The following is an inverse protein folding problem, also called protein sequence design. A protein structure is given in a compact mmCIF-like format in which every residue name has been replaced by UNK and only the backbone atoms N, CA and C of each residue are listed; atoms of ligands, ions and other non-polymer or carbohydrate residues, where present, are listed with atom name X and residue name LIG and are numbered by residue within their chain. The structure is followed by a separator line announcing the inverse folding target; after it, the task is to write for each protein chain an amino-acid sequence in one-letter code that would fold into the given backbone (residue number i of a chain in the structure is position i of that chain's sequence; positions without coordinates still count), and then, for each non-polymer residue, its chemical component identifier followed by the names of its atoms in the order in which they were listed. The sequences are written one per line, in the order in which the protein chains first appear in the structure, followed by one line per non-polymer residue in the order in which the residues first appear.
data_IF_617482779023
#
_entry.id   IF_617482779023
#
_cell.length_a   1.000
_cell.length_b   1.000
_cell.length_c   1.000
_cell.angle_alpha   90.00
_cell.angle_beta   90.00
_cell.angle_gamma   90.00
#
_symmetry.space_group_name_H-M   'P 1'
#
loop_
_entity.id
_entity.type
_entity.pdbx_description
1 polymer ?
#
# COMPACT_ATOMS: atom_id res chain seq x y z
N UNK A 1 -7.11 -11.99 -0.94
CA UNK A 1 -7.46 -12.91 -0.82
C UNK A 1 -7.20 -12.58 0.71
N UNK A 2 -5.89 -12.59 0.91
CA UNK A 2 -5.26 -12.18 2.64
C UNK A 2 -5.94 -11.52 3.45
N UNK A 3 -6.76 -10.31 2.87
CA UNK A 3 -7.88 -9.62 3.75
C UNK A 3 -8.99 -10.27 4.41
N UNK A 4 -9.89 -10.46 3.45
CA UNK A 4 -10.92 -11.48 4.04
C UNK A 4 -10.76 -12.56 4.73
N UNK A 5 -9.68 -13.51 4.61
CA UNK A 5 -9.29 -14.63 5.12
C UNK A 5 -9.14 -14.15 6.86
N UNK A 6 -8.24 -13.10 7.25
CA UNK A 6 -8.12 -12.42 8.02
C UNK A 6 -9.15 -12.10 8.89
N UNK A 7 -10.09 -11.06 8.04
CA UNK A 7 -11.55 -10.99 8.43
C UNK A 7 -12.26 -12.16 9.17
N UNK A 8 -12.34 -13.28 8.44
CA UNK A 8 -13.27 -14.70 8.68
C UNK A 8 -12.33 -15.12 10.03
N UNK A 9 -10.91 -15.39 9.52
CA UNK A 9 -10.16 -16.03 10.21
C UNK A 9 -10.37 -15.58 12.24
N UNK A 10 -9.45 -14.33 11.53
CA UNK A 10 -9.26 -14.01 13.26
C UNK A 10 -10.44 -12.97 13.85
N UNK A 11 -10.46 -12.00 13.14
CA UNK A 11 -11.47 -10.62 13.71
C UNK A 11 -12.89 -12.18 14.00
N UNK A 12 -13.66 -12.65 12.94
CA UNK A 12 -14.76 -13.03 13.84
C UNK A 12 -14.42 -14.41 14.98
N UNK A 13 -13.77 -14.40 14.87
CA UNK A 13 -13.19 -15.89 15.82
C UNK A 13 -13.08 -15.25 17.15
N UNK A 14 -12.17 -14.05 17.17
CA UNK A 14 -11.70 -13.71 18.20
C UNK A 14 -12.86 -12.66 18.89
N UNK A 15 -13.99 -12.22 17.93
CA UNK A 15 -15.01 -11.58 18.08
C UNK A 15 -15.89 -12.31 19.03
N UNK A 16 -16.22 -14.31 18.65
CA UNK A 16 -17.02 -15.28 18.81
C UNK A 16 -16.51 -15.46 20.43
N UNK A 17 -15.06 -15.78 20.57
CA UNK A 17 -14.46 -15.92 21.74
C UNK A 17 -14.08 -14.92 22.74
N UNK A 18 -14.98 -13.81 22.79
CA UNK A 18 -14.87 -12.23 23.38
C UNK A 18 -13.84 -11.41 23.62
N UNK A 19 -12.46 -12.05 23.70
CA UNK A 19 -11.10 -11.38 23.70
C UNK A 19 -10.75 -10.01 23.24
N UNK A 20 -11.92 -10.16 21.84
CA UNK A 20 -11.75 -8.84 21.45
C UNK A 20 -12.63 -7.63 21.92
N UNK A 21 -13.56 -7.89 22.72
CA UNK A 21 -14.30 -7.04 23.13
C UNK A 21 -13.66 -6.12 24.45
N UNK A 22 -13.31 -7.68 25.11
CA UNK A 22 -12.60 -6.93 26.58
C UNK A 22 -11.59 -5.76 26.08
N UNK A 23 -10.73 -6.17 24.84
CA UNK A 23 -9.71 -5.48 25.21
C UNK A 23 -9.89 -4.27 24.43
N UNK A 24 -10.74 -3.99 23.50
CA UNK A 24 -11.46 -2.86 23.33
C UNK A 24 -12.12 -1.92 23.93
N UNK A 25 -12.80 -2.45 25.42
CA UNK A 25 -13.16 -1.75 26.34
C UNK A 25 -12.47 -1.21 26.87
N UNK A 26 -11.41 -1.60 27.16
CA UNK A 26 -9.92 -0.88 28.24
C UNK A 26 -9.16 0.07 26.73
N UNK A 27 -9.05 -0.26 25.79
CA UNK A 27 -8.48 0.73 24.74
C UNK A 27 -9.05 2.11 24.69
N UNK A 28 -10.49 1.90 24.80
CA UNK A 28 -11.33 3.19 25.08
C UNK A 28 -10.98 4.21 25.93
N UNK A 29 -10.33 3.59 26.98
CA UNK A 29 -10.07 4.74 28.07
C UNK A 29 -9.00 6.13 27.71
N UNK A 30 -8.13 5.73 26.80
CA UNK A 30 -6.84 6.71 26.09
C UNK A 30 -6.42 6.43 24.69
N UNK A 31 -7.56 7.01 24.16
CA UNK A 31 -8.24 7.44 22.53
C UNK A 31 -7.36 7.91 21.76
N UNK A 32 -6.45 9.28 22.76
CA UNK A 32 -5.58 10.60 21.87
C UNK A 32 -4.29 10.17 21.30
N UNK A 33 -3.88 9.24 21.87
CA UNK A 33 -1.80 9.11 21.71
C UNK A 33 -1.71 7.99 20.80
N UNK A 34 -2.77 6.80 20.67
CA UNK A 34 -2.96 5.61 19.27
C UNK A 34 -2.31 6.39 18.29
N UNK A 35 -2.66 7.38 17.72
CA UNK A 35 -2.35 7.62 16.15
C UNK A 35 -0.67 7.97 16.08
N UNK A 36 -0.77 8.94 17.20
CA UNK A 36 0.37 10.04 16.88
C UNK A 36 1.45 8.52 16.99
N UNK A 37 1.77 7.50 18.23
CA UNK A 37 3.00 6.71 18.32
C UNK A 37 2.56 5.60 17.12
N UNK A 38 1.69 5.20 16.19
CA UNK A 38 1.24 4.37 15.35
C UNK A 38 2.21 5.49 13.68
N UNK A 39 1.71 6.26 13.77
CA UNK A 39 2.41 7.56 12.85
C UNK A 39 3.81 7.34 12.64
N UNK A 40 4.84 7.59 14.04
CA UNK A 40 5.82 7.91 14.33
C UNK A 40 6.96 6.34 14.28
N UNK A 41 6.07 5.47 14.95
CA UNK A 41 7.24 3.90 14.21
C UNK A 41 6.58 3.74 13.03
N UNK A 42 5.57 3.87 12.29
CA UNK A 42 5.89 3.41 10.24
C UNK A 42 6.79 4.47 10.28
N UNK A 43 6.49 5.50 10.06
CA UNK A 43 7.37 6.64 9.32
C UNK A 43 8.97 6.34 9.12
N UNK A 44 8.66 5.89 10.78
CA UNK A 44 11.04 5.73 10.76
C UNK A 44 11.05 4.43 10.04
N UNK A 45 9.80 3.28 9.91
CA UNK A 45 10.50 2.43 9.51
C UNK A 45 11.05 2.52 8.30
N UNK A 46 9.97 3.27 7.28
CA UNK A 46 9.60 3.17 5.95
C UNK A 46 11.37 4.12 5.77
N UNK A 47 11.94 5.01 6.37
CA UNK A 47 12.97 6.19 6.07
C UNK A 47 14.24 4.88 6.48
N UNK A 48 14.22 3.97 6.76
CA UNK A 48 15.37 3.44 7.74
C UNK A 48 15.76 2.04 7.12
N UNK A 49 14.79 1.45 6.95
CA UNK A 49 14.92 -0.11 6.59
C UNK A 49 14.48 -0.87 5.05
N UNK A 50 13.59 -0.12 4.52
CA UNK A 50 13.39 -0.33 3.25
C UNK A 50 13.57 0.54 1.98
N UNK A 51 14.41 -0.44 0.83
CA UNK A 51 14.55 0.09 -0.15
C UNK A 51 13.32 -0.04 -1.31
N UNK A 52 12.76 1.14 -1.25
CA UNK A 52 11.80 1.07 -2.32
C UNK A 52 11.80 0.62 -3.83
N UNK A 53 12.46 -0.56 -4.34
CA UNK A 53 12.74 -1.03 -5.78
C UNK A 53 11.73 -0.74 -6.73
N UNK A 54 10.48 -0.74 -6.27
CA UNK A 54 9.32 -0.43 -7.13
C UNK A 54 8.78 1.05 -6.38
N UNK A 55 8.41 1.57 -7.51
CA UNK A 55 7.59 3.26 -7.70
C UNK A 55 6.16 2.69 -8.18
N UNK A 56 5.43 2.56 -7.72
CA UNK A 56 3.65 2.00 -8.12
C UNK A 56 3.16 3.31 -8.04
N UNK A 57 3.12 4.52 -7.97
CA UNK A 57 2.83 5.88 -7.78
C UNK A 57 1.33 5.88 -7.47
N UNK A 58 1.33 4.99 -6.35
CA UNK A 58 0.17 4.96 -5.86
C UNK A 58 -1.33 4.22 -6.53
N UNK A 59 -1.26 3.45 -7.12
CA UNK A 59 -1.99 2.52 -7.98
C UNK A 59 -2.95 1.65 -7.02
N UNK A 60 -2.28 1.08 -6.25
CA UNK A 60 -3.08 0.29 -5.28
C UNK A 60 -4.08 1.31 -4.53
N UNK A 61 -3.66 2.60 -4.02
CA UNK A 61 -4.72 3.22 -2.91
C UNK A 61 -6.39 2.92 -3.32
N UNK A 62 -6.85 3.00 -4.04
CA UNK A 62 -8.22 2.72 -4.65
C UNK A 62 -8.75 0.90 -3.67
N UNK A 63 -7.89 0.15 -3.83
CA UNK A 63 -7.95 -1.28 -3.51
C UNK A 63 -7.68 -0.90 -1.91
N UNK A 64 -6.57 -0.22 -1.59
CA UNK A 64 -6.39 -0.16 0.41
C UNK A 64 -7.45 0.93 0.95
N UNK A 65 -8.26 1.83 0.13
CA UNK A 65 -9.46 2.54 0.63
C UNK A 65 -10.81 1.83 0.30
N UNK A 66 -10.90 1.20 -0.33
CA UNK A 66 -11.81 0.03 -0.33
C UNK A 66 -12.19 -0.72 1.05
N UNK A 67 -10.70 -1.77 1.21
CA UNK A 67 -10.28 -2.64 2.51
C UNK A 67 -10.80 -1.48 4.15
N UNK A 68 -10.37 -0.37 4.02
CA UNK A 68 -10.73 0.18 5.18
C UNK A 68 -12.23 0.89 5.09
N UNK A 69 -12.68 0.83 3.64
CA UNK A 69 -14.30 1.30 4.17
C UNK A 69 -15.21 0.05 4.68
N UNK A 70 -14.58 -1.07 3.83
CA UNK A 70 -15.29 -2.28 4.50
C UNK A 70 -14.86 -2.65 5.85
N UNK A 71 -13.96 -2.39 6.60
CA UNK A 71 -13.49 -2.46 7.78
C UNK A 71 -14.46 -1.79 8.91
N UNK A 72 -14.70 -0.39 8.24
CA UNK A 72 -15.29 0.73 9.19
C UNK A 72 -16.54 0.18 9.68
N UNK A 73 -17.54 -0.16 7.98
CA UNK A 73 -19.05 -1.08 8.02
C UNK A 73 -18.90 -2.24 8.70
N UNK A 74 -17.55 -3.20 9.01
CA UNK A 74 -17.87 -4.23 9.31
C UNK A 74 -17.99 -4.02 11.27
N UNK A 75 -17.25 -3.23 11.70
CA UNK A 75 -16.43 -2.35 13.21
C UNK A 75 -18.40 -1.95 13.48
N UNK A 76 -19.18 -0.98 12.36
CA UNK A 76 -20.33 -0.22 12.75
C UNK A 76 -21.19 -1.50 12.65
N UNK A 77 -21.52 -2.68 11.76
CA UNK A 77 -22.32 -3.86 12.57
C UNK A 77 -22.22 -4.68 13.60
N UNK A 78 -20.88 -4.14 13.74
CA UNK A 78 -20.74 -5.30 14.88
C UNK A 78 -21.19 -4.57 16.58
N UNK A 79 -20.92 -3.10 16.32
CA UNK A 79 -21.23 -2.31 17.33
C UNK A 79 -22.99 -2.29 17.34
N UNK A 80 -23.55 -2.04 16.43
CA UNK A 80 -25.11 -2.20 15.92
C UNK A 80 -25.31 -3.63 16.69
N UNK A 81 -24.90 -4.63 16.52
CA UNK A 81 -24.90 -6.27 17.31
C UNK A 81 -24.78 -5.96 18.57
N UNK A 82 -23.57 -5.41 19.41
CA UNK A 82 -23.43 -5.04 20.72
C UNK A 82 -24.56 -4.16 21.21
N UNK A 83 -25.07 -3.22 20.62
CA UNK A 83 -25.65 -2.20 21.54
C UNK A 83 -27.31 -2.92 21.42
N UNK A 84 -27.63 -3.84 20.45
CA UNK A 84 -28.65 -4.29 20.18
C UNK A 84 -29.47 -5.75 21.35
N UNK A 85 -27.74 -6.33 21.69
CA UNK A 85 -28.44 -7.28 22.69
C UNK A 85 -28.16 -6.89 23.85
N UNK A 86 -27.84 -4.98 24.25
CA UNK A 86 -27.60 -4.83 25.51
C UNK A 86 -29.19 -3.94 25.89
N UNK A 87 -30.06 -4.04 25.06
CA UNK A 87 -31.11 -3.48 25.51
C UNK A 87 -31.54 -1.71 25.76
N UNK A 88 -30.31 -1.20 24.92
CA UNK A 88 -30.42 0.23 24.45
C UNK A 88 -30.31 0.57 23.25
N UNK A 89 -31.75 0.33 22.47
CA UNK A 89 -31.65 0.28 21.46
C UNK A 89 -31.62 1.80 20.08
N UNK A 90 -31.82 3.08 21.13
CA UNK A 90 -31.90 4.44 20.49
C UNK A 90 -30.28 4.93 19.76
N UNK A 91 -29.31 4.40 20.18
CA UNK A 91 -28.03 4.33 19.81
C UNK A 91 -27.54 3.63 18.55
N UNK A 92 -28.71 2.25 18.31
CA UNK A 92 -28.23 1.40 16.91
C UNK A 92 -28.83 2.52 16.13
N UNK A 93 -29.81 3.19 16.34
CA UNK A 93 -30.33 3.87 15.10
C UNK A 93 -29.77 4.77 14.42
N UNK A 94 -29.15 5.40 15.53
CA UNK A 94 -28.07 6.64 15.04
C UNK A 94 -27.14 5.86 14.01
N UNK A 95 -26.77 4.78 14.21
CA UNK A 95 -25.80 4.09 12.93
C UNK A 95 -25.73 3.85 12.00
N UNK A 96 -27.49 3.70 11.80
CA UNK A 96 -28.06 3.56 10.17
C UNK A 96 -27.46 4.47 9.39
N UNK A 97 -27.79 5.74 9.40
CA UNK A 97 -27.58 7.07 8.68
C UNK A 97 -26.11 7.33 8.73
N UNK A 98 -25.56 6.74 9.59
CA UNK A 98 -23.44 6.63 9.43
C UNK A 98 -23.48 5.66 8.75
N UNK A 99 -23.75 4.63 8.81
CA UNK A 99 -23.60 3.52 7.92
C UNK A 99 -23.97 4.05 6.15
N UNK A 100 -25.04 4.76 5.37
CA UNK A 100 -25.64 5.43 4.63
C UNK A 100 -24.53 6.47 4.41
N UNK A 101 -24.33 7.26 5.19
CA UNK A 101 -22.75 8.72 4.50
C UNK A 101 -21.60 7.99 4.52
N UNK A 102 -21.11 6.67 5.04
CA UNK A 102 -20.08 5.71 4.98
C UNK A 102 -19.93 5.24 3.19
N UNK A 103 -21.13 4.98 2.90
CA UNK A 103 -21.51 4.44 1.61
C UNK A 103 -21.69 5.45 0.51
N UNK A 104 -22.44 6.45 0.89
CA UNK A 104 -22.07 7.69 -0.41
C UNK A 104 -20.87 8.13 -0.45
N UNK A 105 -19.89 8.21 0.73
CA UNK A 105 -18.81 9.13 0.94
C UNK A 105 -17.70 8.04 -0.24
N UNK A 106 -17.95 6.90 0.11
CA UNK A 106 -17.19 5.75 -0.58
C UNK A 106 -17.23 5.94 -2.51
N UNK A 107 -18.60 6.09 -2.98
CA UNK A 107 -19.26 6.08 -4.18
C UNK A 107 -18.52 7.35 -4.80
N UNK A 108 -18.57 8.80 -3.84
CA UNK A 108 -18.15 9.54 -3.87
C UNK A 108 -16.77 9.66 -3.86
N UNK A 109 -15.61 9.24 -3.40
CA UNK A 109 -14.54 8.92 -3.59
C UNK A 109 -13.91 8.36 -4.86
N UNK A 110 -14.89 7.41 -5.66
CA UNK A 110 -14.26 6.91 -6.22
C UNK A 110 -14.34 7.56 -7.87
N UNK A 111 -15.86 7.97 -7.74
CA UNK A 111 -16.05 9.19 -8.92
C UNK A 111 -14.93 9.97 -9.05
N UNK A 112 -14.52 10.90 -7.90
CA UNK A 112 -13.66 11.67 -8.01
C UNK A 112 -12.69 11.64 -7.98
N UNK A 113 -11.93 10.94 -7.49
CA UNK A 113 -10.89 10.53 -7.08
C UNK A 113 -10.08 9.37 -7.91
N UNK A 114 -10.73 7.87 -8.84
CA UNK A 114 -10.19 7.09 -9.56
C UNK A 114 -9.74 7.80 -10.85
N UNK A 115 -10.65 8.59 -11.37
CA UNK A 115 -10.11 9.46 -12.53
C UNK A 115 -8.61 9.84 -12.72
N UNK A 116 -8.40 10.35 -11.34
CA UNK A 116 -7.12 11.46 -10.97
C UNK A 116 -5.65 10.12 -11.41
N UNK A 117 -6.27 8.52 -11.00
CA UNK A 117 -5.53 7.69 -10.61
C UNK A 117 -4.96 7.10 -11.96
N UNK A 118 -5.76 6.77 -12.44
CA UNK A 118 -5.36 6.12 -14.46
C UNK A 118 -5.14 6.98 -15.66
N UNK A 119 -5.60 8.50 -15.50
CA UNK A 119 -5.74 9.22 -16.52
C UNK A 119 -4.44 10.00 -16.07
N UNK A 120 -2.92 9.95 -16.45
CA UNK A 120 -1.88 11.34 -17.15
C UNK A 120 -2.75 12.24 -17.79
N UNK A 121 -3.15 13.21 -17.30
CA UNK A 121 -3.92 14.16 -17.90
C UNK A 121 -2.32 14.95 -18.82
N UNK A 122 -2.90 15.29 -20.39
CA UNK A 122 -2.25 15.95 -21.34
C UNK A 122 -1.09 16.98 -21.08
N UNK A 123 -1.93 17.90 -20.05
CA UNK A 123 -1.11 19.19 -19.36
C UNK A 123 -0.10 18.65 -18.79
N UNK A 124 -0.20 17.45 -17.92
CA UNK A 124 0.95 17.16 -16.96
C UNK A 124 2.29 16.65 -17.70
N UNK A 125 1.54 16.02 -18.98
CA UNK A 125 2.50 14.69 -20.23
C UNK A 125 3.35 15.95 -20.06
N UNK A 126 2.73 17.32 -20.65
CA UNK A 126 3.32 18.45 -21.71
C UNK A 126 4.19 19.16 -20.52
N UNK A 127 4.09 19.25 -19.36
CA UNK A 127 4.63 19.58 -18.34
C UNK A 127 5.84 18.97 -17.82
N UNK A 128 5.79 17.89 -17.87
CA UNK A 128 6.85 16.92 -17.33
C UNK A 128 7.84 16.57 -18.78
N UNK A 129 7.23 16.92 -20.23
CA UNK A 129 8.51 17.05 -21.53
C UNK A 129 9.06 18.26 -21.61
N UNK A 130 8.43 19.65 -20.85
CA UNK A 130 8.69 20.61 -20.51
C UNK A 130 10.00 20.59 -19.79
N UNK A 131 10.28 19.97 -18.19
CA UNK A 131 10.77 19.68 -17.42
C UNK A 131 11.95 19.27 -17.89
N UNK A 132 11.96 18.06 -18.87
CA UNK A 132 12.99 17.28 -19.43
C UNK A 132 13.97 17.74 -19.99
N UNK A 133 13.49 19.15 -20.69
CA UNK A 133 14.00 20.20 -22.44
C UNK A 133 14.68 20.86 -20.69
N UNK A 134 14.25 21.65 -19.88
CA UNK A 134 15.09 22.22 -19.62
C UNK A 134 15.77 21.60 -18.35
N UNK A 135 15.84 20.74 -18.13
CA UNK A 135 17.00 20.27 -17.61
C UNK A 135 18.33 19.42 -18.60
N UNK A 136 17.90 19.40 -19.57
CA UNK A 136 19.16 18.54 -20.57
C UNK A 136 19.05 17.48 -20.73
N UNK A 137 18.11 16.66 -19.49
CA UNK A 137 18.07 15.50 -19.17
C UNK A 137 17.47 14.19 -20.60
N UNK A 138 16.93 14.86 -22.11
CA UNK A 138 16.30 14.05 -23.10
C UNK A 138 17.61 13.39 -23.59
N UNK A 139 18.80 13.80 -23.97
CA UNK A 139 19.56 12.57 -24.96
C UNK A 139 19.95 11.15 -23.76
N UNK A 140 20.81 11.64 -22.62
CA UNK A 140 20.47 10.70 -21.84
C UNK A 140 19.65 9.91 -21.07
N UNK A 141 18.01 10.39 -21.08
CA UNK A 141 16.81 9.66 -21.01
C UNK A 141 16.81 8.60 -22.21
N UNK A 142 16.95 9.09 -23.59
CA UNK A 142 16.74 8.57 -24.60
C UNK A 142 17.27 7.07 -24.87
N UNK A 143 19.73 7.40 -24.50
CA UNK A 143 20.08 6.16 -24.40
C UNK A 143 19.73 5.21 -23.58
N UNK A 144 19.05 5.89 -21.95
CA UNK A 144 18.77 4.77 -21.06
C UNK A 144 17.63 3.94 -21.74
N UNK A 145 16.52 4.23 -22.06
CA UNK A 145 15.19 3.63 -22.65
C UNK A 145 15.89 2.76 -23.59
N UNK A 146 16.53 3.31 -24.44
CA UNK A 146 17.00 2.21 -25.37
C UNK A 146 17.46 0.90 -24.89
N UNK A 147 18.31 0.53 -23.62
CA UNK A 147 18.75 -0.38 -22.99
C UNK A 147 18.16 -0.71 -21.10
N UNK A 148 16.98 -0.04 -21.08
CA UNK A 148 16.36 -0.19 -20.42
C UNK A 148 15.50 -1.69 -20.08
N UNK A 149 14.73 -2.13 -21.05
CA UNK A 149 14.17 -3.32 -21.39
C UNK A 149 14.52 -4.33 -21.46
N UNK A 150 16.13 -4.51 -21.84
CA UNK A 150 16.52 -5.72 -21.65
C UNK A 150 15.93 -6.80 -21.02
N UNK A 151 15.94 -7.99 -21.50
CA UNK A 151 15.80 -9.22 -20.55
C UNK A 151 16.82 -9.44 -19.32
N UNK A 152 16.87 -9.82 -18.68
CA UNK A 152 18.39 -10.01 -17.70
C UNK A 152 19.21 -10.78 -18.26
N UNK A 153 18.97 -11.72 -19.22
CA UNK A 153 20.21 -12.31 -20.11
C UNK A 153 20.75 -11.68 -21.74
N UNK A 154 20.29 -10.22 -21.52
CA UNK A 154 20.61 -9.33 -23.02
C UNK A 154 21.17 -8.11 -22.55
N UNK A 155 20.87 -7.80 -21.26
CA UNK A 155 21.40 -7.30 -20.75
C UNK A 155 22.83 -6.71 -20.82
N UNK A 156 23.80 -5.58 -21.20
CA UNK A 156 25.18 -5.26 -21.59
C UNK A 156 25.46 -5.96 -20.35
N UNK A 157 27.08 -6.97 -20.36
CA UNK A 157 27.59 -7.37 -19.57
C UNK A 157 28.50 -5.74 -18.85
N UNK A 158 28.51 -5.46 -18.26
CA UNK A 158 29.35 -4.01 -17.66
C UNK A 158 30.77 -5.12 -17.46
N UNK A 159 31.49 -5.48 -18.39
CA UNK A 159 32.94 -6.11 -18.79
C UNK A 159 33.83 -4.88 -18.81
N UNK A 160 33.53 -4.30 -17.86
CA UNK A 160 34.25 -2.71 -17.23
C UNK A 160 34.93 -3.92 -16.12
N UNK A 161 36.49 -4.75 -16.47
CA UNK A 161 37.64 -4.79 -16.12
C UNK A 161 38.31 -4.14 -14.68
N UNK A 162 37.40 -5.12 -13.46
CA UNK A 162 37.93 -4.44 -12.17
C UNK A 162 39.61 -5.20 -12.19
N UNK A 163 40.07 -4.20 -12.37
CA UNK A 163 41.73 -4.22 -12.13
C UNK A 163 41.85 -5.43 -10.48
N UNK A 164 41.55 -6.62 -10.86
CA UNK A 164 41.68 -7.56 -10.10
C UNK A 164 43.16 -8.61 -10.22
N UNK A 165 44.08 -8.21 -10.05
CA UNK A 165 45.21 -8.66 -9.77
C UNK A 165 44.72 -10.32 -8.95
N UNK A 166 44.12 -11.70 -9.59
CA UNK A 166 44.70 -12.86 -9.28
C UNK A 166 44.09 -14.11 -9.37
N UNK A 167 45.07 -14.46 -10.24
CA UNK A 167 45.29 -16.07 -10.63
C UNK A 167 44.04 -16.96 -11.44
N UNK A 168 44.29 -17.57 -12.49
CA UNK A 168 43.43 -18.44 -13.34
C UNK A 168 43.13 -19.81 -12.66
N UNK A 169 41.93 -20.27 -12.22
CA UNK A 169 41.73 -21.38 -11.69
C UNK A 169 41.98 -22.93 -13.39
N UNK A 170 43.27 -23.32 -12.73
CA UNK A 170 44.05 -24.82 -13.14
C UNK A 170 42.81 -25.57 -13.55
N UNK A 171 42.79 -25.76 -14.81
CA UNK A 171 42.02 -27.28 -15.15
C UNK A 171 42.82 -28.00 -16.31
N UNK A 172 43.85 -28.57 -15.60
CA UNK A 172 44.42 -29.64 -16.55
C UNK A 172 43.75 -30.97 -16.29
N UNK A 173 43.57 -31.32 -17.79
CA UNK A 173 43.18 -32.43 -18.25
C UNK A 173 44.16 -32.71 -19.61
N UNK A 174 45.22 -33.47 -19.80
CA UNK A 174 45.73 -34.02 -20.20
C UNK A 174 45.11 -35.38 -20.96
N UNK A 175 45.54 -35.84 -21.97
CA UNK A 175 45.23 -37.12 -23.24
C UNK A 175 44.27 -37.00 -23.65
N UNK A 176 44.46 -37.49 -24.93
CA UNK A 176 45.00 -38.12 -25.91
C UNK A 176 44.97 -37.69 -27.42
#
# INVERSE_FOLDING_TARGET
MGFYFLVGNVFFWSLLSGSLIDEIGESFTHPKDIPSHLARAVSAQIEVVYETFYDTCGQYWPYINHYILVAIILVQITMIGLFGLKSKPAASFSTIPLLVLTLMFNEYCKMRFLPAFHLLSIQNAKEFDEHDEKCNQVEFNYENASTAYYPPCLRPSNCMESGSSHTPPLVTSSSL
#
